data_IF_042535404939
#
_entry.id   IF_042535404939
#
_cell.length_a   1.000
_cell.length_b   1.000
_cell.length_c   1.000
_cell.angle_alpha   90.00
_cell.angle_beta   90.00
_cell.angle_gamma   90.00
#
_symmetry.space_group_name_H-M   'P 1'
#
loop_
_entity.id
_entity.type
_entity.pdbx_description
1 polymer ?
#
# COMPACT_ATOMS: atom_id res chain seq x y z
N UNK A 1 14.05 -9.63 -13.86
CA UNK A 1 12.85 -10.89 -12.98
C UNK A 1 12.58 -10.85 -12.20
N UNK A 2 11.45 -10.82 -11.49
CA UNK A 2 11.57 -10.83 -9.92
C UNK A 2 11.64 -12.44 -9.63
N UNK A 3 12.20 -12.49 -8.09
CA UNK A 3 13.15 -13.37 -7.51
C UNK A 3 12.21 -13.33 -6.30
N UNK A 4 11.73 -14.14 -5.87
CA UNK A 4 11.24 -14.52 -4.12
C UNK A 4 11.77 -15.07 -2.89
N UNK A 5 12.34 -15.20 -2.40
CA UNK A 5 13.13 -15.83 -1.00
C UNK A 5 12.38 -16.46 -0.32
N UNK A 6 11.75 -17.13 0.46
CA UNK A 6 11.33 -17.08 1.51
C UNK A 6 12.44 -17.58 3.08
N UNK A 7 12.74 -16.48 3.67
CA UNK A 7 14.16 -16.99 4.46
C UNK A 7 13.85 -17.84 5.68
N UNK A 8 12.60 -17.36 6.51
CA UNK A 8 11.98 -17.53 7.54
C UNK A 8 10.55 -17.48 7.92
N UNK A 9 9.94 -18.41 8.58
CA UNK A 9 8.64 -18.38 8.91
C UNK A 9 8.76 -18.31 10.56
N UNK A 10 7.49 -18.05 11.07
CA UNK A 10 6.99 -18.18 12.60
C UNK A 10 6.70 -19.56 12.65
N UNK A 11 7.90 -20.21 13.79
CA UNK A 11 7.66 -21.63 13.41
C UNK A 11 7.06 -22.31 15.09
N UNK A 12 6.42 -20.66 15.93
CA UNK A 12 5.35 -21.08 17.31
C UNK A 12 4.21 -21.13 17.23
N UNK A 13 3.43 -21.71 15.96
CA UNK A 13 2.22 -21.72 15.51
C UNK A 13 0.98 -20.68 16.28
N UNK A 14 1.49 -19.27 16.46
CA UNK A 14 0.66 -18.75 16.97
C UNK A 14 0.50 -17.51 15.78
N UNK A 15 1.26 -17.74 15.11
CA UNK A 15 1.00 -16.81 13.08
C UNK A 15 1.41 -17.06 12.46
N UNK A 16 1.42 -16.49 11.18
CA UNK A 16 2.21 -16.95 9.61
C UNK A 16 2.93 -15.82 9.31
N UNK A 17 3.43 -15.37 10.39
CA UNK A 17 4.72 -14.40 9.99
C UNK A 17 5.54 -14.75 9.29
N UNK A 18 6.12 -13.91 8.69
CA UNK A 18 7.58 -14.40 7.67
C UNK A 18 8.43 -13.41 7.26
N UNK A 19 9.59 -14.15 7.43
CA UNK A 19 10.83 -13.11 6.22
C UNK A 19 11.23 -13.90 5.43
N UNK A 20 11.24 -12.74 4.12
CA UNK A 20 11.82 -12.86 2.55
C UNK A 20 12.34 -12.13 2.20
N UNK A 21 12.70 -12.13 0.96
CA UNK A 21 13.49 -11.09 0.20
C UNK A 21 12.88 -11.15 -1.23
N UNK A 22 12.90 -9.99 -2.10
CA UNK A 22 12.47 -9.90 -3.15
C UNK A 22 13.43 -9.22 -4.19
N UNK A 23 13.90 -9.91 -4.79
CA UNK A 23 14.94 -9.37 -5.60
C UNK A 23 14.05 -8.63 -7.13
N UNK A 24 13.93 -7.18 -7.65
CA UNK A 24 14.00 -6.57 -8.61
C UNK A 24 14.57 -5.94 -9.78
N UNK A 25 14.11 -5.52 -10.37
CA UNK A 25 15.05 -4.83 -11.20
C UNK A 25 16.31 -3.68 -10.69
N UNK A 26 15.22 -2.68 -10.04
CA UNK A 26 16.20 -1.76 -9.56
C UNK A 26 16.52 -2.16 -7.61
N UNK A 27 16.68 -3.55 -7.47
CA UNK A 27 17.11 -3.48 -6.25
C UNK A 27 16.28 -4.70 -5.68
N UNK A 28 16.90 -4.98 -4.59
CA UNK A 28 16.42 -6.30 -3.22
C UNK A 28 15.41 -5.37 -2.43
N UNK A 29 14.46 -5.71 -1.94
CA UNK A 29 13.69 -5.24 -0.75
C UNK A 29 13.64 -6.57 0.50
N UNK A 30 13.72 -6.16 1.41
CA UNK A 30 13.24 -7.38 2.33
C UNK A 30 11.68 -7.07 3.00
N UNK A 31 10.79 -8.30 3.20
CA UNK A 31 10.11 -8.38 3.49
C UNK A 31 9.73 -9.13 5.28
N UNK A 32 8.81 -8.46 5.94
CA UNK A 32 7.57 -7.46 5.42
C UNK A 32 8.26 -5.92 5.28
N UNK A 33 7.32 -5.41 4.37
CA UNK A 33 7.56 -3.80 4.06
C UNK A 33 6.55 -3.53 3.57
N UNK A 34 6.68 -1.82 4.78
CA UNK A 34 5.80 -0.72 3.92
C UNK A 34 6.23 -0.32 2.60
N UNK A 35 5.75 0.19 1.89
CA UNK A 35 5.51 1.43 0.83
C UNK A 35 4.96 2.47 0.88
N UNK A 36 5.53 3.49 0.35
CA UNK A 36 5.61 4.76 1.01
C UNK A 36 4.18 5.32 -0.33
N UNK A 37 3.30 5.90 -0.41
CA UNK A 37 3.00 6.17 -1.74
C UNK A 37 3.56 7.66 -2.14
N UNK A 38 3.15 7.74 -3.33
CA UNK A 38 3.94 8.20 -4.23
C UNK A 38 2.67 8.90 -5.43
N UNK A 39 1.98 9.64 -5.18
CA UNK A 39 0.42 9.44 -5.89
C UNK A 39 1.15 9.76 -7.29
N UNK A 40 2.03 11.33 -7.57
CA UNK A 40 2.31 12.05 -8.51
C UNK A 40 3.42 11.64 -8.76
N UNK A 41 4.22 10.75 -8.82
CA UNK A 41 5.97 10.42 -8.45
C UNK A 41 6.08 11.43 -7.91
N UNK A 42 5.76 11.47 -6.57
CA UNK A 42 6.31 12.05 -5.42
C UNK A 42 5.44 11.94 -4.09
N UNK A 43 6.41 11.11 -2.96
CA UNK A 43 5.53 10.94 -1.95
C UNK A 43 5.88 12.31 -1.22
N UNK A 44 4.58 12.69 -0.49
CA UNK A 44 4.28 14.00 -0.45
C UNK A 44 5.20 14.60 0.50
N UNK A 45 5.91 15.63 0.72
CA UNK A 45 6.63 16.40 1.11
C UNK A 45 7.96 16.02 1.63
N UNK A 46 8.33 14.58 0.70
CA UNK A 46 9.78 13.99 0.58
C UNK A 46 10.50 14.40 -0.43
N UNK A 47 11.70 14.55 -0.99
CA UNK A 47 12.42 14.05 -1.66
C UNK A 47 12.93 12.19 -1.36
N UNK A 48 13.32 12.19 -2.61
CA UNK A 48 14.32 10.63 -2.91
C UNK A 48 15.55 10.50 -1.75
N UNK A 49 16.31 11.58 -1.50
CA UNK A 49 17.44 11.48 -0.54
C UNK A 49 16.76 10.90 0.99
N UNK A 50 16.18 11.94 1.21
CA UNK A 50 14.95 11.78 2.72
C UNK A 50 14.03 10.34 2.38
N UNK A 51 13.68 10.07 1.25
CA UNK A 51 13.28 8.69 1.59
C UNK A 51 13.69 7.63 1.86
N UNK A 52 14.81 7.98 1.17
CA UNK A 52 16.45 6.77 1.33
C UNK A 52 16.89 6.52 2.94
N UNK A 53 16.89 7.95 3.05
CA UNK A 53 17.25 8.24 4.87
C UNK A 53 16.49 7.85 5.91
N UNK A 54 15.37 7.83 5.42
CA UNK A 54 14.34 7.18 6.21
C UNK A 54 14.24 5.51 6.03
N UNK A 55 14.82 4.74 5.57
CA UNK A 55 14.97 3.59 5.00
C UNK A 55 14.10 3.19 3.95
N UNK A 56 13.32 4.11 3.42
CA UNK A 56 12.43 3.21 1.95
C UNK A 56 13.09 2.36 0.98
N UNK A 57 12.82 1.62 0.73
CA UNK A 57 13.30 0.34 -0.27
C UNK A 57 12.47 0.45 -1.35
N UNK A 58 11.29 0.61 -1.32
CA UNK A 58 10.73 0.84 -2.34
C UNK A 58 9.24 1.31 -2.13
N UNK A 59 9.05 2.55 -3.51
CA UNK A 59 7.51 3.51 -3.46
C UNK A 59 6.41 2.70 -4.05
N UNK A 60 5.17 3.26 -3.66
CA UNK A 60 4.11 2.99 -4.32
C UNK A 60 3.89 4.15 -5.66
N UNK A 61 3.64 4.17 -7.34
CA UNK A 61 3.11 5.42 -7.59
C UNK A 61 1.57 4.95 -8.43
N UNK A 62 0.79 5.79 -8.31
CA UNK A 62 -1.06 5.42 -8.47
C UNK A 62 -1.12 5.24 -10.21
N UNK A 63 -0.72 5.15 -10.76
CA UNK A 63 -1.39 4.89 -12.83
C UNK A 63 -2.15 6.17 -12.91
N UNK A 64 -3.41 6.14 -12.50
CA UNK A 64 -4.34 6.95 -13.04
C UNK A 64 -4.20 8.18 -13.05
N UNK A 65 -3.56 8.47 -11.80
CA UNK A 65 -2.67 10.31 -11.73
C UNK A 65 -1.47 10.28 -12.38
N UNK A 66 -0.48 9.58 -12.79
CA UNK A 66 0.19 9.20 -13.62
C UNK A 66 -0.06 9.92 -15.15
N UNK A 67 -1.00 8.54 -15.36
CA UNK A 67 -1.54 8.53 -16.90
C UNK A 67 -2.17 10.09 -17.07
N UNK A 68 -2.87 10.92 -16.57
CA UNK A 68 -3.52 11.96 -16.50
C UNK A 68 -2.70 12.88 -16.41
N UNK A 69 -1.75 12.68 -15.94
CA UNK A 69 -0.29 14.04 -15.14
C UNK A 69 0.78 13.71 -14.72
N UNK A 70 1.50 13.51 -15.42
CA UNK A 70 2.02 14.46 -16.18
C UNK A 70 1.59 14.07 -17.75
N UNK A 71 0.68 12.61 -17.95
CA UNK A 71 0.65 12.32 -18.89
C UNK A 71 2.04 11.12 -19.70
N UNK A 72 1.74 10.10 -20.30
CA UNK A 72 2.74 8.70 -20.64
C UNK A 72 3.57 9.52 -21.78
N UNK A 73 3.40 10.30 -22.78
CA UNK A 73 4.08 11.13 -23.55
C UNK A 73 5.34 11.91 -22.84
N UNK A 74 4.82 12.33 -21.67
CA UNK A 74 6.16 13.15 -20.91
C UNK A 74 6.88 11.55 -20.05
N UNK A 75 6.56 10.81 -19.65
CA UNK A 75 7.21 10.29 -18.75
C UNK A 75 7.90 8.96 -19.98
N UNK A 76 7.30 8.85 -21.40
CA UNK A 76 8.08 7.60 -22.17
C UNK A 76 9.61 8.70 -22.20
N UNK A 77 9.84 9.64 -22.31
CA UNK A 77 10.40 11.09 -22.67
C UNK A 77 11.24 10.66 -21.33
N UNK A 78 11.40 10.22 -20.30
CA UNK A 78 11.97 9.91 -19.20
C UNK A 78 12.93 8.35 -19.25
N UNK A 79 12.08 7.51 -20.14
CA UNK A 79 12.40 5.91 -19.71
C UNK A 79 11.34 5.75 -18.71
N UNK A 80 10.75 5.91 -17.98
CA UNK A 80 9.59 5.68 -16.95
C UNK A 80 9.73 6.72 -15.60
N UNK A 81 9.14 6.26 -14.44
CA UNK A 81 9.14 7.08 -13.12
C UNK A 81 10.81 6.81 -12.78
N UNK A 82 11.18 5.95 -13.16
CA UNK A 82 12.43 6.16 -12.07
C UNK A 82 13.37 6.96 -12.78
N UNK A 83 13.72 7.65 -13.78
CA UNK A 83 14.18 8.50 -14.01
C UNK A 83 12.87 10.24 -14.59
N UNK A 84 11.93 9.74 -14.34
CA UNK A 84 11.47 11.18 -14.20
C UNK A 84 11.39 11.75 -12.35
N UNK A 85 11.38 10.92 -12.05
CA UNK A 85 11.21 11.54 -10.20
C UNK A 85 13.23 11.39 -9.72
N UNK A 86 14.22 11.14 -10.47
CA UNK A 86 15.34 10.66 -9.96
C UNK A 86 15.17 9.92 -8.62
N UNK A 87 14.55 8.45 -8.60
CA UNK A 87 14.35 7.05 -7.91
C UNK A 87 15.16 5.95 -8.27
N UNK A 88 15.64 5.46 -7.42
CA UNK A 88 17.00 4.52 -8.27
C UNK A 88 16.50 3.18 -7.37
N UNK A 89 15.36 2.91 -6.29
CA UNK A 89 15.33 1.72 -6.19
C UNK A 89 13.37 1.15 -6.59
N UNK A 90 13.13 -0.16 -6.24
CA UNK A 90 11.96 -0.22 -7.16
C UNK A 90 10.44 1.02 -6.68
N UNK A 91 9.67 0.46 -7.20
CA UNK A 91 8.64 1.33 -7.88
C UNK A 91 7.77 0.01 -7.96
N UNK A 92 6.36 0.01 -7.00
CA UNK A 92 5.00 -0.73 -7.41
C UNK A 92 4.03 0.64 -8.18
N UNK A 93 3.63 -0.01 -9.14
CA UNK A 93 2.08 0.85 -9.52
C UNK A 93 0.99 -0.03 -9.61
N UNK A 94 -0.27 1.10 -9.00
CA UNK A 94 -1.11 0.09 -9.21
C UNK A 94 -1.78 0.46 -10.42
N UNK A 95 -3.07 -0.77 -10.62
CA UNK A 95 -4.02 -0.78 -11.54
C UNK A 95 -4.51 0.75 -12.61
N UNK A 96 -4.83 1.64 -11.67
CA UNK A 96 -5.60 2.83 -11.43
C UNK A 96 -7.27 2.63 -11.15
N UNK A 97 -7.63 1.04 -11.41
CA UNK A 97 -9.08 0.79 -11.22
C UNK A 97 -9.52 1.55 -9.94
N UNK A 98 -8.87 1.44 -8.86
CA UNK A 98 -9.73 1.96 -7.72
C UNK A 98 -10.25 3.75 -7.31
N UNK A 99 -9.09 4.21 -8.35
CA UNK A 99 -9.17 5.79 -8.55
C UNK A 99 -10.30 6.02 -9.12
N UNK A 100 -10.54 5.25 -10.52
CA UNK A 100 -11.49 5.15 -11.14
C UNK A 100 -12.94 4.86 -10.95
N UNK A 101 -13.02 4.01 -9.86
CA UNK A 101 -14.16 3.82 -9.22
C UNK A 101 -14.44 4.66 -8.22
N UNK A 102 -13.59 4.54 -7.61
CA UNK A 102 -14.18 6.33 -6.55
C UNK A 102 -14.75 7.36 -7.42
N UNK A 103 -14.81 7.49 -8.27
CA UNK A 103 -15.32 8.73 -9.24
C UNK A 103 -16.77 8.68 -9.13
N UNK A 104 -17.59 7.76 -8.83
CA UNK A 104 -19.16 7.98 -8.62
C UNK A 104 -19.86 7.51 -9.92
N UNK A 105 -20.17 8.59 -10.54
CA UNK A 105 -21.94 8.58 -10.96
C UNK A 105 -20.91 9.17 -12.47
N UNK A 106 -19.87 9.94 -12.21
CA UNK A 106 -18.76 10.00 -13.40
C UNK A 106 -18.33 8.63 -14.47
N UNK A 107 -18.84 7.22 -13.86
CA UNK A 107 -17.85 6.27 -14.59
C UNK A 107 -19.30 5.86 -14.79
N UNK A 108 -18.67 4.80 -16.39
CA UNK A 108 -19.64 3.75 -16.67
C UNK A 108 -18.62 2.58 -17.10
N UNK A 109 -18.94 1.18 -16.15
CA UNK A 109 -18.45 -0.38 -15.99
C UNK A 109 -18.76 -0.93 -16.76
N UNK A 110 -18.50 -1.71 -17.67
CA UNK A 110 -18.57 -2.86 -18.87
C UNK A 110 -18.06 -3.85 -18.60
N UNK A 111 -17.74 -5.23 -19.43
CA UNK A 111 -17.03 -5.96 -19.64
C UNK A 111 -15.77 -5.85 -19.81
N UNK A 112 -15.57 -4.78 -20.87
CA UNK A 112 -14.36 -4.36 -21.86
C UNK A 112 -13.27 -3.21 -21.35
N UNK A 113 -14.25 -2.69 -20.06
CA UNK A 113 -13.20 -1.43 -18.84
C UNK A 113 -14.49 -0.48 -18.64
N UNK A 114 -13.76 0.70 -18.21
CA UNK A 114 -14.83 1.80 -17.59
C UNK A 114 -14.22 3.05 -18.51
N UNK A 115 -15.34 3.51 -18.77
CA UNK A 115 -15.42 4.75 -19.33
C UNK A 115 -15.63 6.22 -18.27
N UNK A 116 -15.05 7.11 -18.12
CA UNK A 116 -15.25 7.98 -17.39
C UNK A 116 -14.70 9.67 -17.61
N UNK A 117 -15.46 10.32 -16.96
CA UNK A 117 -14.37 11.78 -17.15
C UNK A 117 -13.23 12.07 -16.38
N UNK A 118 -12.45 12.65 -17.24
CA UNK A 118 -11.26 13.01 -16.51
C UNK A 118 -11.64 14.29 -15.44
N UNK A 119 -11.16 14.07 -14.00
CA UNK A 119 -11.79 14.84 -13.47
C UNK A 119 -10.43 16.36 -13.51
N UNK A 120 -9.59 16.47 -14.56
CA UNK A 120 -8.43 17.25 -14.92
C UNK A 120 -9.01 18.56 -15.82
N UNK A 121 -10.01 17.60 -17.22
CA UNK A 121 -9.95 18.85 -17.71
C UNK A 121 -11.77 17.62 -18.42
N UNK A 122 -12.41 17.16 -17.72
CA UNK A 122 -13.43 16.73 -18.03
C UNK A 122 -13.66 15.64 -19.21
N UNK A 123 -12.58 15.43 -20.08
CA UNK A 123 -12.40 14.76 -20.85
C UNK A 123 -12.72 13.51 -20.79
N UNK A 124 -13.18 12.50 -22.06
CA UNK A 124 -14.22 11.25 -21.91
C UNK A 124 -12.80 10.49 -21.98
N UNK A 125 -12.49 9.32 -20.94
CA UNK A 125 -11.07 8.77 -21.07
C UNK A 125 -12.07 7.04 -20.83
N UNK A 126 -11.39 6.13 -21.43
CA UNK A 126 -11.57 4.67 -21.26
C UNK A 126 -10.11 3.91 -20.62
N UNK A 127 -10.78 3.17 -19.72
CA UNK A 127 -9.35 2.51 -18.83
C UNK A 127 -9.87 0.52 -19.48
N UNK A 128 -8.88 0.43 -19.42
CA UNK A 128 -9.55 -1.49 -19.63
C UNK A 128 -8.26 -1.97 -18.89
N UNK A 129 -8.06 -3.57 -18.94
CA UNK A 129 -7.12 -3.97 -18.86
C UNK A 129 -6.16 -3.69 -19.46
N UNK A 130 -5.94 -3.99 -20.71
CA UNK A 130 -4.90 -3.86 -21.67
C UNK A 130 -4.15 -2.47 -21.54
N UNK A 131 -5.07 -1.04 -21.47
CA UNK A 131 -5.11 0.34 -21.61
C UNK A 131 -4.10 0.33 -19.98
N UNK A 132 -4.62 -0.24 -18.83
CA UNK A 132 -3.97 -0.47 -17.74
C UNK A 132 -2.37 -0.89 -17.53
N UNK A 133 -2.47 -2.00 -18.77
CA UNK A 133 -0.79 -2.91 -18.94
C UNK A 133 0.20 -1.54 -19.93
N UNK A 134 -0.46 -1.28 -20.57
CA UNK A 134 0.29 -0.38 -21.89
C UNK A 134 0.60 1.06 -21.12
N UNK A 135 -0.03 1.62 -19.82
CA UNK A 135 0.25 2.91 -19.07
C UNK A 135 0.92 2.35 -18.04
N UNK A 136 1.03 1.69 -17.36
CA UNK A 136 2.17 0.64 -16.47
C UNK A 136 3.75 0.34 -17.47
N UNK A 137 3.71 0.00 -18.47
CA UNK A 137 4.61 -0.31 -19.43
C UNK A 137 5.56 0.56 -19.50
N UNK A 138 5.11 1.81 -19.83
CA UNK A 138 5.18 3.58 -20.00
C UNK A 138 5.62 3.77 -18.59
N UNK A 139 4.97 3.52 -17.63
CA UNK A 139 5.59 3.99 -16.41
C UNK A 139 6.98 2.95 -15.79
N UNK A 140 7.23 1.81 -16.27
CA UNK A 140 8.34 1.19 -16.11
C UNK A 140 8.50 0.67 -14.87
N UNK A 141 7.31 0.73 -13.83
CA UNK A 141 7.75 0.26 -12.47
C UNK A 141 8.01 -1.73 -12.43
N UNK A 142 8.92 -1.84 -11.32
CA UNK A 142 9.35 -3.09 -10.62
C UNK A 142 8.21 -3.90 -10.67
N UNK A 143 7.19 -3.49 -9.93
CA UNK A 143 5.67 -4.36 -9.74
C UNK A 143 4.38 -3.72 -10.43
N UNK A 144 4.01 -4.18 -11.32
CA UNK A 144 2.62 -3.92 -12.19
C UNK A 144 1.37 -4.65 -11.53
N UNK A 145 0.16 -3.86 -11.19
CA UNK A 145 -1.10 -4.69 -10.60
C UNK A 145 -1.84 -4.81 -11.52
N UNK A 146 -2.71 -5.84 -11.83
CA UNK A 146 -3.46 -6.32 -12.43
C UNK A 146 -4.82 -5.35 -12.86
N UNK A 147 -5.48 -5.23 -13.53
CA UNK A 147 -6.42 -4.19 -13.92
C UNK A 147 -8.03 -5.04 -12.73
N UNK A 148 -8.22 -4.46 -11.69
CA UNK A 148 -9.18 -4.88 -11.15
C UNK A 148 -10.67 -4.15 -11.11
N UNK A 149 -11.61 -4.68 -10.53
CA UNK A 149 -13.17 -4.12 -9.87
C UNK A 149 -12.90 -4.25 -8.06
N UNK A 150 -13.08 -3.31 -7.82
CA UNK A 150 -13.13 -3.43 -6.15
C UNK A 150 -14.51 -3.21 -5.51
N UNK A 151 -15.42 -4.18 -5.28
CA UNK A 151 -16.61 -4.14 -4.36
C UNK A 151 -16.50 -3.19 -3.63
N UNK A 152 -17.71 -1.78 -3.29
CA UNK A 152 -17.95 -1.47 -2.71
C UNK A 152 -18.09 -2.12 -1.37
N UNK A 153 -18.10 -1.85 -0.08
CA UNK A 153 -18.58 -2.36 1.32
C UNK A 153 -20.43 -2.42 1.22
N UNK A 154 -20.61 -0.65 0.98
CA UNK A 154 -21.75 -0.69 0.67
C UNK A 154 -22.67 -0.04 -0.36
N UNK A 155 -23.68 -0.68 -1.55
CA UNK A 155 -24.70 -0.69 -1.96
C UNK A 155 -25.63 0.07 -1.56
N UNK A 156 -26.18 1.42 -1.84
CA UNK A 156 -27.57 2.06 -2.17
C UNK A 156 -27.82 1.59 -0.43
N UNK A 157 -26.99 2.10 0.19
CA UNK A 157 -26.86 2.25 1.98
C UNK A 157 -27.42 0.64 2.86
N UNK A 158 -27.05 -0.40 2.19
CA UNK A 158 -26.28 -1.73 2.85
C UNK A 158 -25.45 -2.46 2.32
N UNK A 159 -24.90 -3.16 3.01
CA UNK A 159 -23.88 -3.99 2.53
C UNK A 159 -24.26 -4.86 1.44
N UNK A 160 -22.67 -5.03 0.36
CA UNK A 160 -22.86 -5.38 -1.13
C UNK A 160 -23.31 -6.93 -0.65
N UNK A 161 -23.99 -7.86 -1.61
CA UNK A 161 -24.36 -8.93 -1.44
C UNK A 161 -23.54 -9.69 -1.46
N UNK A 162 -23.50 -11.17 -1.58
CA UNK A 162 -22.97 -12.51 -2.29
C UNK A 162 -22.90 -11.87 -3.66
N UNK A 163 -24.20 -12.13 -4.35
CA UNK A 163 -24.18 -12.24 -5.47
C UNK A 163 -23.49 -11.03 -6.20
N UNK A 164 -23.51 -9.66 -5.83
CA UNK A 164 -22.78 -8.62 -5.94
C UNK A 164 -21.63 -8.59 -5.96
N UNK A 165 -20.81 -9.25 -5.12
CA UNK A 165 -19.50 -9.55 -4.74
C UNK A 165 -19.10 -10.33 -5.62
N UNK A 166 -19.60 -11.47 -5.84
CA UNK A 166 -19.51 -12.79 -7.00
C UNK A 166 -19.72 -12.23 -8.10
N UNK A 167 -19.97 -11.65 -8.66
CA UNK A 167 -19.98 -10.65 -10.24
C UNK A 167 -18.80 -9.66 -10.33
N UNK A 168 -18.86 -8.78 -9.36
CA UNK A 168 -17.41 -8.15 -9.54
C UNK A 168 -16.20 -8.96 -9.90
N UNK A 169 -16.39 -9.49 -8.35
CA UNK A 169 -14.74 -10.50 -8.17
C UNK A 169 -14.88 -11.42 -9.34
N UNK A 170 -15.61 -12.21 -10.44
CA UNK A 170 -15.59 -13.23 -11.72
C UNK A 170 -15.23 -11.96 -12.64
N UNK A 171 -15.72 -10.88 -12.72
CA UNK A 171 -14.94 -9.80 -13.73
C UNK A 171 -13.89 -9.74 -13.02
N UNK A 172 -12.88 -8.98 -12.34
CA UNK A 172 -11.69 -9.03 -11.62
C UNK A 172 -10.90 -10.38 -12.21
N UNK A 173 -11.21 -11.32 -12.64
CA UNK A 173 -10.50 -12.73 -12.63
C UNK A 173 -10.43 -12.62 -14.23
N UNK A 174 -11.58 -12.48 -15.10
CA UNK A 174 -11.69 -11.81 -16.40
C UNK A 174 -10.76 -10.90 -16.88
N UNK A 175 -10.56 -10.19 -16.04
CA UNK A 175 -9.68 -8.55 -16.36
C UNK A 175 -8.36 -9.02 -15.80
N UNK A 176 -8.12 -10.08 -14.93
CA UNK A 176 -6.75 -10.53 -14.82
C UNK A 176 -6.34 -11.44 -15.80
N UNK A 177 -6.53 -12.38 -16.59
CA UNK A 177 -6.54 -12.79 -17.38
C UNK A 177 -6.26 -12.24 -18.85
N UNK A 178 -6.95 -11.04 -18.93
CA UNK A 178 -6.96 -10.09 -20.05
C UNK A 178 -5.39 -9.32 -20.02
N UNK A 179 -5.19 -8.85 -18.71
CA UNK A 179 -4.21 -8.16 -17.64
C UNK A 179 -2.62 -8.82 -18.46
N UNK A 180 -2.70 -9.76 -17.90
CA UNK A 180 -1.83 -11.16 -17.93
C UNK A 180 -1.46 -11.43 -19.67
N UNK A 181 -2.11 -11.72 -20.68
CA UNK A 181 -2.47 -11.42 -21.87
C UNK A 181 -1.29 -10.37 -22.35
N UNK A 182 -1.81 -8.91 -22.18
CA UNK A 182 -1.29 -7.58 -22.95
C UNK A 182 0.43 -6.97 -22.29
N UNK A 183 0.34 -7.89 -20.72
CA UNK A 183 1.63 -7.82 -20.00
C UNK A 183 2.46 -8.45 -20.68
N UNK A 184 2.35 -9.90 -21.19
CA UNK A 184 2.84 -10.69 -21.71
C UNK A 184 3.30 -10.29 -23.27
N UNK A 185 2.57 -9.47 -23.88
CA UNK A 185 2.41 -9.03 -25.50
C UNK A 185 3.37 -8.07 -25.95
N UNK A 186 5.42 -8.55 -25.55
CA UNK A 186 6.59 -8.07 -25.41
C UNK A 186 7.43 -8.08 -24.64
N UNK A 187 8.65 -8.10 -24.78
CA UNK A 187 9.65 -8.17 -23.30
C UNK A 187 9.24 -7.32 -22.75
N UNK A 188 9.15 -7.78 -21.29
CA UNK A 188 8.89 -6.90 -20.15
C UNK A 188 9.41 -7.71 -19.10
N UNK A 189 10.61 -7.11 -18.36
CA UNK A 189 11.54 -7.52 -17.35
C UNK A 189 10.49 -7.16 -16.20
N UNK A 190 9.51 -6.77 -15.65
CA UNK A 190 8.90 -6.63 -14.41
C UNK A 190 8.10 -7.43 -14.02
N UNK A 191 7.16 -7.67 -12.85
CA UNK A 191 6.44 -8.41 -12.28
C UNK A 191 4.97 -8.31 -12.22
N UNK A 192 4.40 -8.87 -12.61
CA UNK A 192 2.57 -8.81 -12.49
C UNK A 192 1.99 -9.38 -11.49
N UNK A 193 1.43 -8.40 -10.72
CA UNK A 193 0.81 -9.01 -9.86
C UNK A 193 -0.66 -9.30 -9.81
N UNK A 194 -1.33 -10.76 -9.03
CA UNK A 194 -2.87 -10.88 -9.04
C UNK A 194 -3.52 -10.26 -8.20
N UNK A 195 -5.09 -9.28 -7.91
CA UNK A 195 -5.70 -9.10 -7.05
C UNK A 195 -6.70 -10.10 -6.37
N UNK A 196 -6.75 -11.00 -5.53
CA UNK A 196 -7.43 -11.51 -4.69
C UNK A 196 -8.66 -10.75 -4.76
N UNK A 197 -10.37 -10.68 -5.21
CA UNK A 197 -10.61 -9.97 -4.83
C UNK A 197 -12.58 -10.50 -4.07
N UNK A 198 -13.44 -11.03 -3.70
CA UNK A 198 -14.64 -11.33 -3.25
C UNK A 198 -15.57 -10.44 -2.19
N UNK A 199 -14.97 -9.26 -1.82
CA UNK A 199 -15.74 -8.58 -0.58
C UNK A 199 -15.18 -9.04 1.02
N UNK A 200 -16.48 -8.67 1.45
CA UNK A 200 -16.64 -9.68 2.76
C UNK A 200 -16.78 -11.47 2.83
N UNK A 201 -16.85 -12.29 2.17
CA UNK A 201 -17.29 -13.66 1.55
C UNK A 201 -16.12 -14.30 1.10
N UNK A 202 -15.98 -15.48 2.18
CA UNK A 202 -14.92 -15.93 2.33
C UNK A 202 -14.68 -17.59 1.00
N UNK A 203 -16.35 -17.97 0.78
CA UNK A 203 -15.77 -18.73 -0.33
C UNK A 203 -15.67 -17.95 -1.30
N UNK A 204 -15.79 -16.59 -2.10
CA UNK A 204 -15.33 -16.11 -3.01
C UNK A 204 -14.10 -15.75 -3.22
N UNK A 205 -13.89 -14.87 -1.91
CA UNK A 205 -12.34 -14.94 -2.04
C UNK A 205 -11.18 -16.53 -2.53
N UNK A 206 -11.60 -17.67 -1.67
CA UNK A 206 -11.28 -19.09 -2.15
C UNK A 206 -11.32 -19.24 -3.37
N UNK A 207 -12.99 -18.78 -4.11
CA UNK A 207 -12.63 -18.93 -5.45
C UNK A 207 -12.06 -18.11 -6.84
N UNK A 208 -11.55 -16.41 -6.01
CA UNK A 208 -10.83 -15.65 -6.24
C UNK A 208 -9.47 -16.29 -6.65
N UNK A 209 -9.22 -16.54 -5.45
CA UNK A 209 -7.44 -17.04 -5.38
C UNK A 209 -7.54 -18.12 -6.27
N UNK A 210 -8.39 -19.36 -6.22
CA UNK A 210 -8.09 -20.55 -7.20
C UNK A 210 -7.90 -20.16 -8.68
N UNK A 211 -8.65 -19.45 -9.15
CA UNK A 211 -8.41 -18.18 -10.39
C UNK A 211 -7.77 -17.59 -11.03
N UNK A 212 -6.72 -16.96 -9.62
CA UNK A 212 -5.76 -16.27 -9.76
C UNK A 212 -4.24 -17.62 -10.01
N UNK A 213 -4.57 -18.43 -9.16
CA UNK A 213 -3.66 -19.51 -9.21
C UNK A 213 -3.45 -20.38 -10.32
N UNK A 214 -4.31 -20.60 -11.07
CA UNK A 214 -4.76 -20.64 -12.58
C UNK A 214 -3.93 -19.93 -13.53
N UNK A 215 -4.06 -18.78 -13.23
CA UNK A 215 -3.43 -17.79 -13.94
C UNK A 215 -1.89 -17.93 -13.54
N UNK A 216 -1.67 -18.04 -13.10
CA UNK A 216 -0.13 -18.25 -12.19
C UNK A 216 0.81 -16.83 -12.18
N UNK A 217 -0.18 -16.12 -11.32
CA UNK A 217 1.00 -15.13 -11.39
C UNK A 217 2.02 -14.87 -10.05
N UNK A 218 3.57 -14.17 -10.62
CA UNK A 218 4.23 -14.17 -9.80
C UNK A 218 4.51 -13.44 -7.91
N UNK A 219 3.05 -12.85 -8.02
CA UNK A 219 2.65 -12.48 -6.66
C UNK A 219 1.65 -12.44 -6.60
N UNK A 220 0.75 -11.82 -5.25
CA UNK A 220 -0.60 -12.27 -4.92
C UNK A 220 -0.81 -10.88 -4.45
N UNK A 221 -1.96 -9.96 -4.33
CA UNK A 221 -2.43 -8.97 -3.10
C UNK A 221 -3.51 -9.29 -2.72
N UNK A 222 -3.93 -8.56 -1.62
CA UNK A 222 -5.61 -9.28 -1.11
C UNK A 222 -5.90 -7.56 -1.38
N UNK A 223 -7.41 -7.29 -2.51
CA UNK A 223 -7.40 -6.60 -2.35
C UNK A 223 -8.94 -6.01 -1.54
N UNK A 224 -9.82 -5.14 -1.97
CA UNK A 224 -11.00 -4.80 -1.66
C UNK A 224 -11.41 -4.99 0.00
N UNK A 225 -10.36 -4.44 0.98
CA UNK A 225 -10.34 -4.44 2.40
C UNK A 225 -10.11 -2.73 2.92
N UNK A 226 -10.40 -2.03 3.87
CA UNK A 226 -10.24 -1.34 4.09
C UNK A 226 -10.76 0.48 2.95
N UNK A 227 -12.11 -0.46 3.05
CA UNK A 227 -12.62 0.07 1.83
C UNK A 227 -14.63 0.77 2.43
N UNK A 228 -14.56 0.63 3.96
CA UNK A 228 -15.70 0.99 4.40
C UNK A 228 -16.27 0.08 5.78
N UNK A 229 -15.76 -1.10 5.25
CA UNK A 229 -15.91 -2.00 6.30
C UNK A 229 -15.59 -1.96 7.71
N UNK A 230 -16.56 -2.97 8.51
CA UNK A 230 -15.52 -2.72 10.12
C UNK A 230 -14.57 -3.29 10.36
N UNK A 231 -13.91 -3.24 11.41
CA UNK A 231 -12.46 -3.68 11.61
C UNK A 231 -12.68 -5.49 11.58
N UNK A 232 -13.81 -6.08 12.07
CA UNK A 232 -14.22 -7.11 12.78
C UNK A 232 -13.85 -8.17 11.23
N UNK A 233 -14.62 -7.45 10.38
CA UNK A 233 -14.58 -7.82 8.79
C UNK A 233 -13.36 -8.21 7.87
N UNK A 234 -13.17 -6.94 8.15
CA UNK A 234 -11.39 -6.56 7.63
C UNK A 234 -10.45 -8.65 8.53
N UNK A 235 -10.60 -7.75 9.81
CA UNK A 235 -9.33 -8.99 10.32
C UNK A 235 -9.83 -10.92 10.08
N UNK A 236 -11.15 -10.68 10.19
CA UNK A 236 -11.94 -11.66 9.53
C UNK A 236 -11.75 -12.71 8.31
N UNK A 237 -11.99 -11.67 7.07
CA UNK A 237 -11.17 -12.18 6.11
C UNK A 237 -9.46 -11.83 5.61
N UNK A 238 -8.86 -11.32 6.72
CA UNK A 238 -7.37 -11.40 6.22
C UNK A 238 -6.86 -12.66 7.25
N UNK A 239 -7.17 -12.94 8.12
CA UNK A 239 -7.34 -14.55 8.85
C UNK A 239 -8.27 -15.51 7.81
N UNK A 240 -8.57 -15.16 6.96
CA UNK A 240 -8.96 -16.57 6.06
C UNK A 240 -7.98 -16.62 5.02
N UNK A 241 -7.80 -15.49 4.16
CA UNK A 241 -6.62 -15.45 2.93
C UNK A 241 -5.72 -15.46 3.14
N UNK A 242 -5.24 -14.92 3.94
CA UNK A 242 -3.63 -14.50 4.43
C UNK A 242 -2.88 -16.06 4.43
N UNK A 243 -3.15 -16.92 5.15
CA UNK A 243 -2.18 -18.33 5.24
C UNK A 243 -2.74 -19.23 4.14
N UNK A 244 -3.75 -18.95 3.22
CA UNK A 244 -3.66 -19.74 2.39
C UNK A 244 -3.32 -19.21 0.80
N UNK A 245 -2.76 -18.00 0.96
CA UNK A 245 -2.03 -17.47 -0.12
C UNK A 245 -0.59 -18.42 -0.59
N UNK A 246 -0.24 -19.11 -1.89
CA UNK A 246 0.98 -19.57 -1.84
C UNK A 246 2.16 -19.01 -1.34
N UNK A 247 2.71 -19.84 -0.46
CA UNK A 247 3.96 -19.68 0.13
C UNK A 247 5.49 -19.29 -0.87
N UNK A 248 5.31 -19.86 -1.43
CA UNK A 248 6.80 -19.28 -2.79
C UNK A 248 6.65 -18.03 -3.23
N UNK A 249 5.24 -17.16 -3.17
CA UNK A 249 5.11 -15.64 -3.68
C UNK A 249 4.68 -14.75 -2.88
N UNK A 250 5.21 -13.57 -2.72
CA UNK A 250 5.15 -12.32 -1.87
C UNK A 250 3.40 -12.17 -2.08
N UNK A 251 3.48 -11.82 -0.93
CA UNK A 251 2.09 -11.40 -0.55
C UNK A 251 1.58 -9.84 -0.08
N UNK A 252 1.01 -9.29 -1.01
CA UNK A 252 0.32 -7.68 -0.51
C UNK A 252 -0.67 -7.32 -0.12
N UNK A 253 -1.10 -6.60 0.96
CA UNK A 253 -2.32 -6.43 1.51
C UNK A 253 -1.97 -4.74 0.79
N UNK A 254 -3.17 -4.60 0.10
CA UNK A 254 -3.32 -3.26 -0.61
C UNK A 254 -4.25 -2.34 0.07
N UNK A 255 -3.99 -0.79 0.84
CA UNK A 255 -4.35 0.55 1.02
C UNK A 255 -4.18 0.05 2.45
N UNK A 256 -3.81 -0.72 3.24
CA UNK A 256 -3.85 -0.82 4.82
C UNK A 256 -2.50 -0.35 5.40
N UNK A 257 -2.29 0.05 6.47
CA UNK A 257 -3.43 0.76 7.29
C UNK A 257 -2.91 1.34 8.58
N UNK A 258 -3.38 1.61 10.11
CA UNK A 258 -2.80 1.28 11.05
C UNK A 258 -1.70 0.84 11.10
N UNK A 259 -0.58 1.47 12.34
CA UNK A 259 -0.03 0.36 13.11
C UNK A 259 -0.34 -0.91 13.50
N UNK A 260 -1.24 -0.64 14.31
CA UNK A 260 -1.62 -2.39 14.90
C UNK A 260 -2.48 -2.96 13.65
N UNK A 261 -2.88 -2.48 12.21
CA UNK A 261 -2.94 -3.85 10.81
C UNK A 261 -2.05 -3.84 10.27
N UNK A 262 -0.66 -3.29 10.36
CA UNK A 262 0.41 -3.79 9.69
C UNK A 262 0.87 -5.04 10.46
N UNK A 263 0.66 -5.09 12.01
CA UNK A 263 1.34 -5.95 12.78
C UNK A 263 0.67 -7.01 12.57
N UNK A 264 -0.75 -7.07 12.48
CA UNK A 264 -1.93 -7.80 12.03
C UNK A 264 -1.62 -8.15 10.38
N UNK A 265 -1.68 -7.76 9.89
CA UNK A 265 -1.17 -8.31 8.51
C UNK A 265 0.19 -9.20 8.59
N UNK A 266 1.01 -8.89 8.32
CA UNK A 266 2.20 -10.00 8.92
C UNK A 266 2.20 -11.07 9.93
N UNK A 267 1.68 -11.04 11.17
CA UNK A 267 0.31 -12.03 11.59
C UNK A 267 -0.48 -13.00 11.08
N UNK A 268 -0.60 -12.47 9.77
CA UNK A 268 -1.13 -13.63 8.83
C UNK A 268 -0.66 -13.90 7.78
N UNK A 269 0.45 -13.44 7.20
CA UNK A 269 1.44 -13.96 6.54
C UNK A 269 1.73 -12.87 5.44
N UNK A 270 0.99 -11.66 5.39
CA UNK A 270 1.69 -10.35 4.15
C UNK A 270 2.82 -10.15 4.85
N UNK A 271 3.40 -9.64 3.43
CA UNK A 271 4.81 -9.23 3.02
C UNK A 271 5.02 -7.91 3.07
N UNK A 272 4.24 -7.58 2.09
CA UNK A 272 3.94 -5.88 1.60
C UNK A 272 2.85 -5.11 1.79
N UNK A 273 2.93 -4.04 2.33
CA UNK A 273 1.87 -2.89 2.62
C UNK A 273 1.95 -1.42 1.83
N UNK A 274 0.97 -0.83 1.71
CA UNK A 274 1.08 0.70 1.57
C UNK A 274 -0.33 1.30 2.03
N UNK A 275 -0.22 2.35 2.40
CA UNK A 275 -0.99 3.23 2.78
C UNK A 275 -0.94 5.08 2.55
N UNK A 276 -1.70 5.76 2.47
CA UNK A 276 -1.57 6.87 2.15
C UNK A 276 -1.51 7.37 3.82
N UNK A 277 -1.96 6.73 4.92
CA UNK A 277 -2.22 7.24 5.98
C UNK A 277 -1.26 7.79 6.62
N UNK A 278 0.15 7.27 6.86
CA UNK A 278 1.06 8.17 7.58
C UNK A 278 1.56 9.09 6.89
N UNK A 279 1.40 9.54 5.77
CA UNK A 279 1.73 10.99 5.03
C UNK A 279 0.73 12.30 4.86
N UNK A 280 -0.76 11.27 4.62
CA UNK A 280 -2.10 12.25 4.76
C UNK A 280 -2.10 12.68 6.20
N UNK A 281 -2.10 11.76 6.94
CA UNK A 281 -2.10 11.97 8.53
C UNK A 281 -1.15 12.94 9.35
N UNK A 282 0.35 12.96 8.81
CA UNK A 282 1.48 13.73 8.89
C UNK A 282 0.71 15.28 8.90
N UNK A 283 0.06 15.46 7.64
CA UNK A 283 -0.28 17.06 7.18
C UNK A 283 -1.62 17.40 8.16
N UNK A 284 -1.91 16.21 8.84
CA UNK A 284 -3.61 16.74 9.44
C UNK A 284 -2.76 17.23 11.30
N UNK A 285 -1.40 16.82 11.33
CA UNK A 285 -1.06 16.96 13.11
C UNK A 285 -1.62 15.64 13.49
N UNK A 286 -1.11 14.41 13.14
CA UNK A 286 -2.31 13.40 13.69
C UNK A 286 -0.33 12.45 13.26
N UNK A 287 -0.02 12.31 14.22
CA UNK A 287 1.14 11.79 14.56
C UNK A 287 1.31 10.36 14.60
N UNK A 288 2.18 9.25 14.38
CA UNK A 288 2.35 7.85 14.91
C UNK A 288 3.43 8.05 16.19
N UNK A 289 2.92 7.39 17.88
CA UNK A 289 4.45 6.96 18.25
C UNK A 289 4.39 5.59 18.53
N UNK A 290 4.79 5.39 19.16
CA UNK A 290 5.39 3.86 19.98
C UNK A 290 4.30 3.63 21.03
N UNK A 291 3.85 4.71 21.89
CA UNK A 291 2.83 4.46 23.21
C UNK A 291 1.47 5.06 22.66
N UNK A 292 1.03 5.36 21.29
CA UNK A 292 -0.24 5.66 20.98
C UNK A 292 0.06 6.81 19.61
N UNK A 293 -0.82 7.95 19.47
CA UNK A 293 -0.92 9.04 18.71
C UNK A 293 -1.27 10.49 19.24
N UNK A 294 -0.01 10.88 18.47
CA UNK A 294 0.07 12.72 19.14
C UNK A 294 -0.95 13.51 17.88
N UNK A 295 -1.89 14.19 18.30
CA UNK A 295 -2.51 15.04 17.40
C UNK A 295 -1.80 16.58 18.01
N UNK A 296 -0.90 16.95 17.24
CA UNK A 296 -0.20 17.78 17.08
C UNK A 296 -0.83 19.50 17.83
N UNK A 297 -2.10 19.67 17.00
CA UNK A 297 -2.88 20.45 17.00
C UNK A 297 -3.82 20.97 18.62
N UNK A 298 -3.28 19.95 19.45
CA UNK A 298 -3.70 20.03 20.86
C UNK A 298 -3.16 20.66 21.60
N UNK A 299 -4.04 21.61 22.37
CA UNK A 299 -3.24 23.01 23.41
C UNK A 299 -2.32 22.35 24.49
N UNK A 300 -2.08 21.03 24.82
CA UNK A 300 -1.22 20.28 25.98
C UNK A 300 0.03 20.32 25.30
N UNK A 301 0.09 20.56 23.98
CA UNK A 301 1.75 20.39 23.01
C UNK A 301 2.06 22.05 22.83
N UNK A 302 1.72 23.06 23.61
CA UNK A 302 1.65 24.16 23.10
C UNK A 302 3.28 25.00 23.49
N UNK A 303 3.81 24.39 24.84
CA UNK A 303 5.23 24.74 25.63
C UNK A 303 5.63 23.55 26.27
N UNK A 304 5.01 22.36 25.04
CA UNK A 304 6.07 20.86 25.53
C UNK A 304 7.09 21.03 24.80
N UNK A 305 8.36 21.17 25.39
CA UNK A 305 9.50 20.78 25.06
C UNK A 305 9.97 19.56 25.30
N UNK A 306 9.85 17.99 24.93
CA UNK A 306 9.52 16.61 24.66
C UNK A 306 9.62 16.56 24.01
N UNK A 307 9.99 15.73 22.25
CA UNK A 307 10.64 15.28 21.26
C UNK A 307 8.82 14.22 20.93
N UNK A 308 8.69 14.30 19.85
CA UNK A 308 7.64 13.59 19.46
C UNK A 308 7.42 12.00 20.31
N UNK A 309 8.29 11.19 20.03
CA UNK A 309 9.10 10.23 20.49
C UNK A 309 10.25 10.32 20.78
N UNK A 310 10.71 9.91 22.02
CA UNK A 310 11.80 9.65 22.79
C UNK A 310 12.64 8.81 22.36
N UNK A 311 12.20 7.45 22.00
CA UNK A 311 12.78 6.63 21.57
C UNK A 311 12.82 6.72 19.99
N UNK A 312 11.96 7.29 18.99
CA UNK A 312 12.70 7.56 17.70
C UNK A 312 13.99 8.63 17.03
N UNK A 313 14.85 7.60 16.38
CA UNK A 313 15.53 8.03 16.21
C UNK A 313 15.80 9.28 14.77
N UNK A 314 14.30 9.40 14.57
CA UNK A 314 14.21 10.38 13.25
C UNK A 314 15.04 12.09 13.31
N UNK A 315 15.17 12.52 12.19
CA UNK A 315 15.78 13.66 12.07
C UNK A 315 15.06 14.41 12.89
N UNK A 316 13.29 14.52 13.23
CA UNK A 316 12.43 15.52 13.83
C UNK A 316 12.65 15.53 14.81
N UNK A 317 12.49 14.08 15.58
CA UNK A 317 12.53 13.64 16.82
C UNK A 317 14.10 13.91 17.62
N UNK A 318 15.01 14.44 17.33
CA UNK A 318 16.20 14.31 17.13
C UNK A 318 16.67 16.09 17.47
N UNK A 319 15.90 16.56 16.53
CA UNK A 319 15.67 18.44 16.18
C UNK A 319 15.03 19.05 16.98
N UNK A 320 13.30 18.75 17.02
CA UNK A 320 12.44 19.65 17.55
C UNK A 320 11.41 18.90 18.06
N UNK A 321 11.02 20.15 19.51
CA UNK A 321 10.27 19.83 20.16
C UNK A 321 8.61 19.74 19.95
N UNK A 322 7.90 18.88 20.57
CA UNK A 322 6.42 19.16 20.14
C UNK A 322 5.73 20.41 20.10
N UNK A 323 6.25 21.69 20.91
CA UNK A 323 5.72 22.74 21.03
C UNK A 323 6.17 23.41 19.56
N UNK A 324 7.68 23.51 19.13
CA UNK A 324 7.47 23.69 17.85
C UNK A 324 6.91 23.31 16.31
N UNK A 325 6.82 22.06 16.87
CA UNK A 325 5.83 21.00 15.85
C UNK A 325 4.34 21.46 15.99
N UNK A 326 3.85 21.63 17.08
CA UNK A 326 2.62 22.36 17.35
C UNK A 326 2.24 24.41 16.91
N UNK A 327 3.77 24.97 17.20
CA UNK A 327 3.13 25.93 16.69
C UNK A 327 3.28 26.25 14.94
N UNK A 328 4.23 25.47 14.07
CA UNK A 328 4.52 25.11 12.73
C UNK A 328 3.11 24.81 11.93
N UNK A 329 2.32 23.69 12.39
CA UNK A 329 1.50 23.46 12.20
C UNK A 329 0.04 24.40 12.61
N UNK A 330 0.11 25.20 13.60
CA UNK A 330 -0.94 26.35 13.81
C UNK A 330 -0.84 27.01 12.84
N UNK A 331 0.49 27.54 12.59
CA UNK A 331 0.89 28.51 11.68
C UNK A 331 0.65 28.16 10.30
N UNK A 332 0.17 26.74 10.27
CA UNK A 332 0.22 26.33 8.34
C UNK A 332 1.29 26.70 7.82
N UNK A 333 2.65 26.07 8.65
CA UNK A 333 4.05 26.07 7.91
C UNK A 333 4.39 24.99 7.02
N UNK A 334 4.91 25.18 5.78
CA UNK A 334 5.22 23.82 4.77
C UNK A 334 6.32 22.93 6.08
N UNK A 335 7.00 23.46 6.64
CA UNK A 335 7.78 22.86 7.47
C UNK A 335 7.63 21.86 8.28
N UNK A 336 5.86 22.58 8.97
CA UNK A 336 5.30 20.87 9.68
C UNK A 336 5.20 20.15 9.39
N UNK A 337 4.54 20.00 8.10
CA UNK A 337 4.02 18.91 7.35
C UNK A 337 4.68 18.21 7.10
N UNK A 338 5.84 18.67 6.70
CA UNK A 338 7.34 17.86 6.21
C UNK A 338 7.94 17.24 7.27
N UNK A 339 8.26 18.22 8.25
CA UNK A 339 9.23 17.43 9.86
C UNK A 339 8.01 15.94 10.39
N UNK A 340 7.08 16.62 9.89
CA UNK A 340 5.70 15.11 10.48
C UNK A 340 5.38 14.18 9.59
N UNK A 341 6.18 14.82 7.89
CA UNK A 341 6.01 13.56 7.76
C UNK A 341 7.16 12.38 7.68
N UNK A 342 7.96 12.79 7.54
CA UNK A 342 9.64 12.33 8.13
C UNK A 342 9.07 11.44 9.11
N UNK A 343 9.01 11.63 10.05
CA UNK A 343 8.27 11.34 11.39
C UNK A 343 7.63 10.14 11.30
N UNK A 344 6.41 10.59 10.51
CA UNK A 344 5.38 9.14 10.41
C UNK A 344 6.17 8.06 9.37
N UNK A 345 6.64 8.84 8.20
CA UNK A 345 7.20 7.20 7.25
C UNK A 345 8.25 6.72 7.98
N UNK A 346 9.53 7.39 8.70
CA UNK A 346 10.61 7.05 10.06
C UNK A 346 9.48 5.69 10.81
N UNK A 347 8.80 6.08 11.47
CA UNK A 347 7.82 5.27 12.56
C UNK A 347 7.56 4.03 12.02
N UNK A 348 6.61 3.79 10.74
CA UNK A 348 5.99 2.76 9.86
C UNK A 348 7.11 2.09 9.00
N UNK A 349 8.49 2.85 8.75
CA UNK A 349 9.85 1.75 8.24
C UNK A 349 10.55 1.20 9.31
N UNK A 350 10.21 1.99 10.16
CA UNK A 350 11.37 1.44 11.35
C UNK A 350 10.31 0.20 12.22
N UNK A 351 8.76 0.19 12.24
CA UNK A 351 7.95 -0.66 12.95
C UNK A 351 8.21 -1.92 11.39
N UNK A 352 8.33 -1.94 10.49
CA UNK A 352 8.76 -3.20 9.62
C UNK A 352 10.12 -3.57 9.87
N UNK A 353 11.33 -2.53 10.12
CA UNK A 353 12.35 -3.78 10.48
C UNK A 353 12.66 -4.26 12.04
N UNK A 354 11.90 -3.70 12.75
CA UNK A 354 11.48 -4.50 14.39
C UNK A 354 10.79 -5.74 13.77
N UNK A 355 9.76 -5.52 13.20
CA UNK A 355 9.02 -6.92 13.15
C UNK A 355 9.91 -8.01 11.91
N UNK A 356 11.04 -7.35 11.35
CA UNK A 356 11.48 -8.44 10.57
C UNK A 356 12.82 -9.03 11.83
N UNK A 357 13.40 -8.13 12.58
CA UNK A 357 14.43 -8.61 13.76
C UNK A 357 13.70 -9.44 14.61
N UNK A 358 12.10 -9.27 15.43
CA UNK A 358 11.55 -10.21 15.78
C UNK A 358 11.46 -11.62 15.14
N UNK A 359 10.94 -11.67 13.54
CA UNK A 359 10.81 -12.97 13.10
C UNK A 359 12.28 -13.87 13.15
N UNK A 360 13.47 -12.81 13.02
CA UNK A 360 14.77 -13.29 12.53
C UNK A 360 15.48 -14.01 14.00
N UNK A 361 14.57 -13.45 14.87
CA UNK A 361 14.93 -13.67 16.69
C UNK A 361 14.16 -14.86 17.11
N UNK A 362 12.98 -15.22 16.19
CA UNK A 362 11.90 -16.16 16.81
C UNK A 362 10.77 -15.91 17.83
N UNK A 363 11.07 -14.11 17.51
CA UNK A 363 10.66 -13.85 18.82
C UNK A 363 9.13 -12.54 18.24
N UNK A 364 8.61 -13.05 16.88
CA UNK A 364 7.38 -12.08 16.65
C UNK A 364 6.05 -12.07 17.21
N UNK A 365 5.70 -13.45 17.72
CA UNK A 365 4.84 -12.93 19.12
C UNK A 365 4.73 -12.77 20.23
N UNK A 366 6.00 -12.52 20.94
CA UNK A 366 6.17 -11.54 22.15
C UNK A 366 6.05 -10.04 21.50
N UNK A 367 6.74 -9.60 20.37
CA UNK A 367 6.33 -8.72 20.01
C UNK A 367 5.48 -7.90 19.75
N UNK A 368 4.03 -9.05 18.93
CA UNK A 368 3.22 -8.65 18.81
C UNK A 368 2.64 -7.83 19.81
N UNK A 369 2.61 -9.04 21.33
CA UNK A 369 2.13 -8.68 22.33
C UNK A 369 2.50 -7.65 22.99
N UNK A 370 3.77 -7.23 23.30
CA UNK A 370 4.36 -5.82 23.28
C UNK A 370 3.79 -4.74 22.81
N UNK A 371 4.05 -4.41 21.15
CA UNK A 371 3.99 -3.82 21.01
C UNK A 371 1.89 -3.04 21.23
N UNK A 372 1.29 -4.18 21.07
CA UNK A 372 0.10 -4.28 21.40
C UNK A 372 -0.30 -3.15 22.80
N UNK A 373 0.55 -3.48 23.78
CA UNK A 373 0.54 -2.99 25.14
C UNK A 373 1.24 -1.95 25.29
N UNK A 374 2.11 -1.25 24.61
CA UNK A 374 2.72 0.05 24.23
C UNK A 374 1.89 0.95 23.68
N UNK A 375 1.16 0.39 22.47
CA UNK A 375 0.25 1.03 21.95
C UNK A 375 -1.18 1.23 22.71
N UNK A 376 -1.15 0.34 23.55
CA UNK A 376 -2.47 0.67 24.63
C UNK A 376 -2.37 1.40 25.49
N UNK A 377 -1.17 1.94 26.12
CA UNK A 377 -0.67 2.94 26.92
C UNK A 377 -0.69 4.05 27.13
N UNK A 378 -0.95 4.56 25.47
CA UNK A 378 -1.45 6.27 25.17
C UNK A 378 -0.27 7.00 25.41
N UNK A 379 -0.29 8.27 24.90
CA UNK A 379 0.55 9.18 25.44
C UNK A 379 0.01 10.66 26.01
#
# INVERSE_FOLDING_TARGET
>A
MLEFTLLKKDTSGLSHARRGRLKLNHGTIETPIFMPVGTYGSVKAMDPVELKEVGSQIILGNTFHLWLRPGIEVLDKFGGLHGFMGWDKPILTDSGGFQVFSLGAMRKITEEGVTFASPIDGSRKFLSPEVSMQIQRSLNSDIVMQFDECTPYEIDGRPATAEEAAKSMRMSLRWAQRSMNEFNRGENPNALFGIVQGGMYEHLRDESLAGLEDINFPGLAIGGLSVGEPKEDMKRILAHVGPRLPENKPHYLMGVGTPEDLVEGVANGVDMFDCVMPTRNARNGWLFTRFGDVKIKNARYKDDTAPLDESCTCYCCKNFSRAYLHHLHRSNEILGARLNTIHNLHYYLNLMQEIRDAIDADGFHAFRLQFNADRARGV
#
